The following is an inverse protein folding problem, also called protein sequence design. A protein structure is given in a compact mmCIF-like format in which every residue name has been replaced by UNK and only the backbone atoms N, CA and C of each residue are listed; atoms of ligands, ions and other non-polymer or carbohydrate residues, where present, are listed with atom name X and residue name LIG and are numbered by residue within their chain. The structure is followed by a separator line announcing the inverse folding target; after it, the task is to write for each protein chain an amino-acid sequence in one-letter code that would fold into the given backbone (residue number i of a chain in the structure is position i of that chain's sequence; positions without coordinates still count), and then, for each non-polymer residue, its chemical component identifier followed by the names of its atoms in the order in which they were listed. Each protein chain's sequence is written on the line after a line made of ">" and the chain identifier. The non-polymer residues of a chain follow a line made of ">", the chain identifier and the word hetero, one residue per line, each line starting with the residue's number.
data_IF_257325125113
#
_entry.id   IF_257325125113
#
_cell.length_a   1.000
_cell.length_b   1.000
_cell.length_c   1.000
_cell.angle_alpha   90.00
_cell.angle_beta   90.00
_cell.angle_gamma   90.00
#
_symmetry.space_group_name_H-M   'P 1'
#
loop_
_entity.id
_entity.type
_entity.pdbx_description
1 polymer ?
#
# COMPACT_ATOMS: atom_id res chain seq x y z
N UNK A 1 -28.57 -7.15 -13.29
CA UNK A 1 -27.53 -6.54 -14.52
C UNK A 1 -27.16 -5.22 -13.39
N UNK A 2 -28.03 -4.81 -12.10
CA UNK A 2 -27.60 -3.74 -11.24
C UNK A 2 -26.22 -4.16 -10.66
N UNK A 3 -25.86 -5.64 -10.26
CA UNK A 3 -24.64 -5.98 -9.52
C UNK A 3 -23.80 -6.31 -10.18
N UNK A 4 -23.55 -6.62 -11.24
CA UNK A 4 -22.65 -7.26 -12.09
C UNK A 4 -21.48 -5.39 -12.42
N UNK A 5 -22.32 -4.29 -12.42
CA UNK A 5 -21.99 -2.88 -12.50
C UNK A 5 -21.65 -2.02 -11.52
N UNK A 6 -21.76 -2.84 -10.41
CA UNK A 6 -21.50 -2.64 -8.59
C UNK A 6 -19.98 -3.27 -8.88
N UNK A 7 -19.87 -4.68 -8.93
CA UNK A 7 -18.70 -5.15 -9.21
C UNK A 7 -17.50 -4.72 -9.96
N UNK A 8 -17.54 -4.23 -10.79
CA UNK A 8 -17.04 -3.59 -12.04
C UNK A 8 -16.35 -2.22 -11.82
N UNK A 9 -17.66 -1.23 -11.19
CA UNK A 9 -16.78 0.01 -10.28
C UNK A 9 -15.85 -0.52 -8.86
N UNK A 10 -16.36 -1.25 -8.44
CA UNK A 10 -15.48 -1.82 -7.07
C UNK A 10 -14.08 -2.01 -7.23
N UNK A 11 -14.34 -2.98 -8.67
CA UNK A 11 -12.70 -3.24 -9.09
C UNK A 11 -12.06 -2.11 -9.40
N UNK A 12 -12.83 -1.58 -10.11
CA UNK A 12 -12.15 0.12 -11.03
C UNK A 12 -11.51 0.98 -9.57
N UNK A 13 -12.38 0.93 -8.36
CA UNK A 13 -12.08 1.78 -7.30
C UNK A 13 -10.40 1.62 -6.78
N UNK A 14 -10.67 -0.03 -6.62
CA UNK A 14 -9.22 -0.98 -5.99
C UNK A 14 -8.34 -0.52 -6.72
N UNK A 15 -8.45 -0.78 -8.30
CA UNK A 15 -7.37 -0.16 -8.72
C UNK A 15 -6.63 0.73 -8.73
N UNK A 16 -7.41 1.95 -8.36
CA UNK A 16 -7.39 3.74 -8.58
C UNK A 16 -6.44 3.77 -7.39
N UNK A 17 -6.96 3.05 -6.07
CA UNK A 17 -6.53 3.07 -5.08
C UNK A 17 -4.94 2.39 -5.04
N UNK A 18 -4.85 1.38 -5.85
CA UNK A 18 -3.58 0.69 -5.88
C UNK A 18 -2.61 1.71 -6.42
N UNK A 19 -3.01 2.06 -7.55
CA UNK A 19 -2.69 3.38 -8.24
C UNK A 19 -1.92 4.45 -7.53
N UNK A 20 -2.91 4.97 -7.01
CA UNK A 20 -2.45 6.04 -5.69
C UNK A 20 -1.59 5.49 -4.73
N UNK A 21 -1.63 4.78 -4.50
CA UNK A 21 -0.17 3.74 -3.72
C UNK A 21 0.85 3.94 -3.92
N UNK A 22 0.94 3.58 -5.05
CA UNK A 22 1.84 3.40 -6.37
C UNK A 22 2.62 4.40 -6.37
N UNK A 23 1.71 5.60 -6.70
CA UNK A 23 2.33 6.46 -6.74
C UNK A 23 2.90 7.74 -5.74
N UNK A 24 2.26 7.76 -4.67
CA UNK A 24 2.61 7.54 -3.04
C UNK A 24 3.82 7.32 -2.86
N UNK A 25 4.42 5.74 -2.76
CA UNK A 25 5.50 5.01 -2.86
C UNK A 25 6.46 5.63 -3.55
N UNK A 26 6.22 5.86 -4.78
CA UNK A 26 7.19 6.48 -5.87
C UNK A 26 7.84 7.75 -5.85
N UNK A 27 7.15 8.91 -5.12
CA UNK A 27 6.91 10.26 -4.44
C UNK A 27 8.12 10.25 -2.93
N UNK A 28 8.40 8.90 -2.80
CA UNK A 28 9.38 8.76 -1.70
C UNK A 28 10.31 8.01 -2.39
N UNK A 29 10.52 6.89 -2.73
CA UNK A 29 11.32 6.14 -3.98
C UNK A 29 12.81 6.88 -4.32
N UNK A 30 11.84 7.67 -5.32
CA UNK A 30 13.00 8.55 -6.27
C UNK A 30 13.69 9.43 -5.08
N UNK A 31 13.06 10.31 -3.87
CA UNK A 31 13.95 11.60 -3.09
C UNK A 31 14.80 10.62 -2.69
N UNK A 32 14.74 9.08 -1.60
CA UNK A 32 15.19 8.08 -1.31
C UNK A 32 16.78 8.08 -1.86
N UNK A 33 16.37 7.33 -2.87
CA UNK A 33 17.70 6.84 -3.71
C UNK A 33 18.62 8.30 -3.89
N UNK A 34 18.31 9.57 -4.30
CA UNK A 34 18.95 10.36 -4.91
C UNK A 34 19.02 11.60 -3.54
N UNK A 35 18.77 11.85 -2.97
CA UNK A 35 18.63 12.45 -2.14
C UNK A 35 17.87 12.30 -0.97
N UNK A 36 18.54 11.11 -0.01
CA UNK A 36 18.00 10.93 1.01
C UNK A 36 17.85 12.11 2.17
N UNK A 37 19.08 12.52 2.51
CA UNK A 37 19.36 13.72 3.32
C UNK A 37 17.62 14.68 3.63
N UNK A 38 17.65 15.14 2.07
CA UNK A 38 16.56 16.01 2.28
C UNK A 38 15.25 15.37 2.48
N UNK A 39 15.16 14.71 1.86
CA UNK A 39 13.74 13.48 2.36
C UNK A 39 13.47 13.59 3.65
N UNK A 40 14.00 12.98 4.02
CA UNK A 40 14.42 12.70 5.59
C UNK A 40 14.30 13.41 6.88
N UNK A 41 14.75 14.79 5.81
CA UNK A 41 15.04 16.18 6.84
C UNK A 41 13.81 16.70 7.25
N UNK A 42 12.73 16.44 5.24
CA UNK A 42 11.34 17.07 6.36
C UNK A 42 10.47 16.16 7.30
N UNK A 43 11.44 15.56 7.35
CA UNK A 43 10.56 14.00 8.41
C UNK A 43 11.39 14.34 9.87
N UNK A 44 12.50 15.39 9.90
CA UNK A 44 13.80 15.73 10.85
C UNK A 44 14.20 14.57 11.76
N UNK A 45 14.67 13.09 10.61
CA UNK A 45 14.85 11.83 10.58
C UNK A 45 16.37 12.57 10.05
N UNK A 46 17.71 12.27 10.94
CA UNK A 46 19.42 12.57 10.60
C UNK A 46 19.21 11.05 10.05
N UNK A 47 20.13 11.33 8.79
CA UNK A 47 20.82 10.40 8.28
C UNK A 47 22.51 10.01 8.83
N UNK A 48 22.68 8.81 9.21
CA UNK A 48 23.86 7.81 9.96
C UNK A 48 24.80 7.65 8.26
N UNK A 49 23.74 6.84 7.81
CA UNK A 49 24.44 6.38 6.25
C UNK A 49 23.58 6.51 5.16
N UNK A 50 23.89 6.82 4.36
CA UNK A 50 22.88 7.10 2.67
C UNK A 50 22.78 5.20 2.17
N UNK A 51 23.42 4.19 2.95
CA UNK A 51 23.17 2.97 2.07
C UNK A 51 21.91 2.57 2.69
N UNK A 52 21.07 3.00 4.06
CA UNK A 52 20.34 2.26 3.96
C UNK A 52 18.69 3.07 3.85
N UNK A 53 18.83 4.31 3.38
CA UNK A 53 17.67 5.32 3.40
C UNK A 53 17.53 4.48 1.58
N UNK A 54 18.67 4.71 0.94
CA UNK A 54 18.82 4.28 -0.92
C UNK A 54 18.27 2.57 -0.73
N UNK A 55 18.42 1.82 0.05
CA UNK A 55 18.31 0.39 0.21
C UNK A 55 16.84 0.57 0.31
N UNK A 56 16.44 0.90 0.95
CA UNK A 56 14.81 1.14 1.53
C UNK A 56 14.20 1.58 0.65
N UNK A 57 14.51 2.48 0.00
CA UNK A 57 14.01 3.23 -1.24
C UNK A 57 13.52 1.92 -2.45
N UNK A 58 14.49 1.64 -2.35
CA UNK A 58 14.80 0.30 -3.68
C UNK A 58 13.84 -0.68 -3.25
N UNK A 59 13.80 -0.97 -2.04
CA UNK A 59 12.66 -2.29 -1.56
C UNK A 59 11.05 -2.10 -1.74
N UNK A 60 10.88 -0.52 -1.63
CA UNK A 60 9.97 -0.36 -1.50
C UNK A 60 9.26 0.33 -2.77
N UNK A 61 10.39 0.49 -3.90
CA UNK A 61 10.21 0.52 -5.89
C UNK A 61 10.01 -0.67 -6.01
N UNK A 62 10.62 -1.71 -5.77
CA UNK A 62 10.06 -2.99 -5.91
C UNK A 62 8.40 -3.82 -5.40
N UNK A 63 8.67 -3.13 -4.34
CA UNK A 63 7.06 -3.78 -3.25
C UNK A 63 6.28 -2.95 -4.84
N UNK A 64 6.28 -2.04 -4.82
CA UNK A 64 5.57 -0.88 -5.94
C UNK A 64 5.08 -1.76 -7.19
N UNK A 65 6.20 -2.00 -7.36
CA UNK A 65 5.51 -2.71 -9.06
C UNK A 65 5.41 -4.08 -9.15
N UNK A 66 5.83 -4.86 -7.59
CA UNK A 66 4.57 -6.10 -7.36
C UNK A 66 3.05 -6.03 -7.40
N UNK A 67 3.04 -4.88 -6.82
CA UNK A 67 1.42 -4.05 -6.38
C UNK A 67 0.80 -4.50 -7.83
N UNK A 68 1.27 -3.55 -9.20
CA UNK A 68 1.03 -3.30 -10.80
C UNK A 68 0.17 -4.78 -11.15
N UNK A 69 0.17 -5.79 -11.20
CA UNK A 69 -1.31 -6.61 -11.51
C UNK A 69 -2.23 -7.29 -11.29
N UNK A 70 -2.23 -6.97 -9.72
CA UNK A 70 -3.48 -6.76 -9.37
C UNK A 70 -4.19 -5.44 -9.48
N UNK A 71 -3.73 -4.67 -10.38
CA UNK A 71 -4.41 -3.74 -10.69
C UNK A 71 -5.25 -3.68 -12.10
N UNK A 72 -4.45 -4.48 -13.04
CA UNK A 72 -5.11 -4.91 -14.32
C UNK A 72 -5.98 -6.03 -14.27
N UNK A 73 -5.91 -6.80 -13.65
CA UNK A 73 -6.67 -7.80 -13.49
C UNK A 73 -6.83 -8.74 -12.31
N UNK A 74 -7.56 -8.27 -11.28
CA UNK A 74 -7.98 -8.70 -9.31
C UNK A 74 -8.11 -9.93 -9.93
N UNK A 75 -8.57 -10.50 -10.62
CA UNK A 75 -9.66 -11.82 -10.50
C UNK A 75 -8.45 -12.45 -10.79
N UNK A 76 -7.78 -12.91 -11.82
CA UNK A 76 -6.47 -13.44 -11.74
C UNK A 76 -5.18 -13.20 -11.20
N UNK A 77 -5.07 -11.93 -10.51
CA UNK A 77 -3.51 -11.61 -9.64
C UNK A 77 -4.53 -11.59 -7.81
N UNK A 78 -5.03 -12.07 -7.96
CA UNK A 78 -5.94 -12.13 -6.64
C UNK A 78 -5.13 -11.88 -5.17
N UNK A 79 -4.02 -12.97 -5.54
CA UNK A 79 -2.86 -13.16 -4.25
C UNK A 79 -2.27 -11.61 -4.15
N UNK A 80 -1.72 -11.17 -5.39
CA UNK A 80 -1.03 -10.03 -5.21
C UNK A 80 -1.95 -8.61 -4.80
N UNK A 81 -3.31 -8.92 -4.91
CA UNK A 81 -4.24 -7.75 -4.11
C UNK A 81 -4.25 -8.34 -2.86
N UNK A 82 -3.58 -9.19 -2.73
CA UNK A 82 -3.86 -9.72 -0.88
C UNK A 82 -2.30 -9.89 -0.23
N UNK A 83 -1.37 -9.99 -0.77
CA UNK A 83 0.03 -10.11 -0.75
C UNK A 83 -0.04 -8.42 -0.35
N UNK A 84 -0.26 -7.52 -1.24
CA UNK A 84 0.10 -6.06 -1.21
C UNK A 84 -0.66 -5.03 0.14
N UNK A 85 -1.98 -5.83 0.83
CA UNK A 85 -1.88 -5.46 1.76
C UNK A 85 -1.34 -6.68 3.30
N UNK A 86 -1.92 -7.79 3.20
CA UNK A 86 -1.11 -8.44 4.09
C UNK A 86 -0.29 -9.56 3.24
N UNK A 87 0.96 -9.49 3.64
CA UNK A 87 1.96 -8.53 4.67
C UNK A 87 2.25 -7.19 4.20
N UNK A 88 2.18 -7.08 2.88
CA UNK A 88 3.12 -5.74 2.59
C UNK A 88 3.26 -4.55 3.77
N UNK A 89 1.76 -4.16 3.53
CA UNK A 89 1.42 -2.43 4.06
C UNK A 89 0.80 -2.65 5.71
N UNK A 90 0.74 -4.15 6.04
CA UNK A 90 0.38 -4.12 7.44
C UNK A 90 1.70 -4.24 7.90
N UNK A 91 2.80 -5.02 7.75
CA UNK A 91 4.10 -5.71 8.69
C UNK A 91 4.57 -4.19 8.19
N UNK A 92 4.60 -3.30 7.39
CA UNK A 92 5.79 -1.83 7.02
C UNK A 92 5.34 -1.01 8.10
N UNK A 93 3.04 -0.89 8.17
CA UNK A 93 2.86 0.19 9.39
C UNK A 93 2.81 -0.59 10.76
N UNK A 94 2.63 -1.71 10.82
CA UNK A 94 3.34 -2.20 12.15
C UNK A 94 4.82 -1.87 12.72
N UNK A 95 5.54 -2.31 11.66
CA UNK A 95 7.36 -1.94 11.65
C UNK A 95 7.62 -0.51 12.18
N UNK A 96 6.80 0.83 11.50
CA UNK A 96 7.42 2.06 11.64
C UNK A 96 6.49 2.35 13.15
N UNK A 97 5.40 1.93 13.33
CA UNK A 97 4.97 2.01 14.72
C UNK A 97 5.90 1.86 16.19
N UNK A 98 6.43 0.43 15.68
CA UNK A 98 6.96 0.11 16.91
C UNK A 98 8.22 0.55 16.98
N UNK A 99 8.95 0.84 15.67
CA UNK A 99 9.98 1.78 15.73
C UNK A 99 9.60 2.68 16.46
N UNK A 100 8.85 3.55 16.20
CA UNK A 100 8.40 5.16 16.68
C UNK A 100 8.40 4.55 18.63
N UNK A 101 7.51 3.63 19.29
CA UNK A 101 7.76 3.48 20.22
C UNK A 101 7.66 2.68 21.06
N UNK A 102 9.21 1.83 20.58
CA UNK A 102 9.51 0.64 21.34
C UNK A 102 10.93 0.85 20.94
N UNK A 103 11.46 1.65 19.55
CA UNK A 103 12.72 1.50 19.63
C UNK A 103 13.42 3.04 19.54
N UNK A 104 12.53 3.83 19.88
CA UNK A 104 12.70 5.41 20.37
C UNK A 104 13.37 6.17 19.00
N UNK A 105 12.41 6.23 17.85
CA UNK A 105 12.70 6.57 16.73
C UNK A 105 11.93 7.41 16.41
N UNK A 106 12.51 8.63 15.69
CA UNK A 106 11.76 9.83 15.44
C UNK A 106 10.39 9.78 14.96
N UNK A 107 9.48 10.80 15.62
CA UNK A 107 8.18 11.15 15.23
C UNK A 107 7.91 11.00 13.27
N UNK A 108 9.14 11.43 13.13
CA UNK A 108 8.74 11.41 11.49
C UNK A 108 8.27 9.78 10.94
N UNK A 109 8.51 8.84 11.13
CA UNK A 109 8.88 7.75 11.10
C UNK A 109 7.37 7.35 11.21
N UNK A 110 6.05 8.12 11.51
CA UNK A 110 4.85 7.57 11.59
C UNK A 110 4.19 8.03 10.41
N UNK A 111 4.90 9.45 9.94
CA UNK A 111 4.43 9.68 8.49
C UNK A 111 4.38 8.61 7.17
N UNK A 112 4.61 7.84 7.31
CA UNK A 112 5.39 6.20 6.63
C UNK A 112 3.99 5.37 7.14
N UNK A 113 3.85 5.25 8.77
CA UNK A 113 2.65 4.57 8.89
C UNK A 113 1.40 5.15 8.87
N UNK A 114 1.15 6.04 8.85
CA UNK A 114 -0.30 6.24 8.51
C UNK A 114 -0.65 6.63 7.17
N UNK A 115 0.57 6.48 5.87
CA UNK A 115 0.04 6.62 4.97
C UNK A 115 -0.01 5.49 4.53
N UNK A 116 1.27 4.31 4.54
CA UNK A 116 0.91 2.90 4.05
C UNK A 116 -0.18 2.43 5.05
N UNK A 117 -0.81 3.02 6.08
CA UNK A 117 -1.67 1.80 7.07
C UNK A 117 -3.12 2.98 6.48
N UNK A 118 -3.30 4.13 5.90
CA UNK A 118 -4.92 4.51 5.29
C UNK A 118 -4.73 3.93 3.76
N UNK A 119 -3.92 3.78 3.25
CA UNK A 119 -3.71 2.90 1.83
C UNK A 119 -3.89 1.80 1.91
N UNK A 120 -3.31 1.24 2.87
CA UNK A 120 -3.49 -0.72 3.22
C UNK A 120 -5.50 -0.75 3.86
N UNK A 121 -5.90 0.15 4.80
CA UNK A 121 -6.89 -0.24 5.09
C UNK A 121 -7.74 0.19 3.85
N UNK A 122 -7.46 0.98 3.11
CA UNK A 122 -8.70 1.65 2.30
C UNK A 122 -8.59 0.21 0.68
N UNK A 123 -7.77 -0.11 0.66
CA UNK A 123 -7.40 -1.45 -0.43
C UNK A 123 -7.76 -2.40 0.00
N UNK A 124 -7.52 -2.49 1.39
CA UNK A 124 -8.17 -3.88 1.94
C UNK A 124 -10.16 -3.75 1.81
N UNK A 125 -10.41 -3.05 2.25
CA UNK A 125 -11.84 -2.52 2.35
C UNK A 125 -12.57 -2.88 0.98
N UNK A 126 -11.80 -2.04 0.13
CA UNK A 126 -12.51 -2.63 -1.40
C UNK A 126 -12.40 -3.82 -1.43
N UNK A 127 -11.34 -4.83 -1.26
CA UNK A 127 -11.40 -6.06 -1.13
C UNK A 127 -12.40 -6.74 -0.82
N UNK A 128 -12.30 -6.69 0.63
CA UNK A 128 -13.55 -7.41 1.16
C UNK A 128 -15.19 -7.16 0.64
N UNK A 129 -15.00 -5.63 0.20
CA UNK A 129 -16.47 -5.76 -0.83
C UNK A 129 -16.64 -6.14 -2.00
N UNK A 130 -15.55 -6.32 -2.81
CA UNK A 130 -15.37 -7.12 -4.22
C UNK A 130 -15.64 -8.69 -3.74
N UNK A 131 -14.93 -9.31 -2.59
CA UNK A 131 -15.00 -10.77 -1.80
C UNK A 131 -16.95 -11.10 -1.66
N UNK A 132 -17.23 -10.10 -1.02
CA UNK A 132 -18.90 -9.66 -0.66
C UNK A 132 -19.67 -10.14 -1.79
N UNK A 133 -19.45 -8.99 -2.53
CA UNK A 133 -20.32 -8.94 -3.96
C UNK A 133 -20.81 -10.26 -4.78
N UNK A 134 -19.08 -10.90 -4.89
CA UNK A 134 -18.71 -12.13 -6.11
C UNK A 134 -19.66 -13.12 -5.22
N UNK A 135 -19.56 -13.36 -3.69
CA UNK A 135 -20.53 -14.23 -2.94
C UNK A 135 -21.48 -14.19 -3.04
N UNK A 136 -22.34 -12.75 -3.00
CA UNK A 136 -23.80 -12.94 -3.60
C UNK A 136 -23.86 -12.94 -4.85
N UNK A 137 -23.39 -12.90 -5.76
CA UNK A 137 -23.65 -12.81 -7.24
C UNK A 137 -23.74 -14.69 -7.19
N UNK A 138 -22.42 -15.68 -6.60
CA UNK A 138 -22.92 -17.08 -6.84
C UNK A 138 -23.53 -17.64 -6.09
N UNK A 139 -24.10 -17.14 -4.60
CA UNK A 139 -25.48 -17.95 -4.16
C UNK A 139 -26.66 -17.32 -4.35
N UNK A 140 -26.74 -16.97 -5.60
CA UNK A 140 -27.65 -15.91 -5.81
C UNK A 140 -29.09 -14.82 -5.33
N UNK A 141 -28.35 -14.37 -4.47
CA UNK A 141 -28.94 -13.70 -3.72
C UNK A 141 -29.01 -12.13 -4.28
N UNK A 142 -30.21 -12.28 -4.32
CA UNK A 142 -30.82 -10.54 -5.01
C UNK A 142 -31.70 -10.40 -3.70
N UNK A 143 -30.58 -8.70 -3.20
CA UNK A 143 -31.41 -8.12 -1.97
C UNK A 143 -31.45 -6.74 -2.75
#
# INVERSE_FOLDING_TARGET
>A
MTQSRSLSKWKARHAVLVWIGILLNFAFVLPLIFWPEWILGLFGISVNQLIWPRFAGLLLGILSIFYIPATLDIDRYRVFAWLAVFPSRTLGTVFFLLAVFVFDQPLGYLAGAFLDGSVGIATLFCLLRILRLEQNIAEGRQA
#
